data_IF_377216600301
#
_entry.id   IF_377216600301
#
_cell.length_a   1.000
_cell.length_b   1.000
_cell.length_c   1.000
_cell.angle_alpha   90.00
_cell.angle_beta   90.00
_cell.angle_gamma   90.00
#
_symmetry.space_group_name_H-M   'P 1'
#
loop_
_entity.id
_entity.type
_entity.pdbx_description
1 polymer ?
#
# COMPACT_ATOMS: atom_id res chain seq x y z
N UNK A 1 12.00 -1.07 -11.49
CA UNK A 1 11.77 0.92 -11.06
C UNK A 1 10.28 0.61 -10.33
N UNK A 2 9.91 1.78 -9.83
CA UNK A 2 8.79 1.53 -9.07
C UNK A 2 8.38 2.84 -8.48
N UNK A 3 7.63 3.35 -8.83
CA UNK A 3 6.62 4.47 -8.11
C UNK A 3 5.37 4.17 -7.42
N UNK A 4 6.05 5.61 -6.13
CA UNK A 4 4.90 5.32 -5.30
C UNK A 4 4.05 6.77 -4.66
N UNK A 5 3.04 6.56 -4.09
CA UNK A 5 1.80 7.10 -3.57
C UNK A 5 1.57 6.90 -2.59
N UNK A 6 2.02 8.18 -1.63
CA UNK A 6 1.89 8.24 0.13
C UNK A 6 1.40 8.86 0.58
N UNK A 7 0.54 8.59 1.68
CA UNK A 7 -0.03 9.63 2.67
C UNK A 7 -0.13 9.32 3.95
N UNK A 8 0.01 10.42 4.75
CA UNK A 8 0.25 11.84 4.78
C UNK A 8 1.91 11.75 4.09
N UNK A 9 2.06 12.99 3.99
CA UNK A 9 3.08 13.34 4.09
C UNK A 9 4.35 14.21 5.61
N UNK A 10 5.13 14.12 5.73
CA UNK A 10 5.71 14.10 6.70
C UNK A 10 6.39 15.43 6.89
N UNK A 11 7.32 16.14 6.39
CA UNK A 11 7.65 17.37 6.03
C UNK A 11 7.25 18.27 5.17
N UNK A 12 7.38 17.66 3.56
CA UNK A 12 6.96 18.61 2.22
C UNK A 12 5.77 17.70 1.60
N UNK A 13 4.80 18.47 1.12
CA UNK A 13 4.20 17.70 0.27
C UNK A 13 4.29 16.94 -1.05
N UNK A 14 5.13 17.60 -1.76
CA UNK A 14 5.63 16.51 -2.65
C UNK A 14 6.21 15.49 -2.53
N UNK A 15 6.26 14.81 -1.18
CA UNK A 15 7.09 13.96 -0.68
C UNK A 15 6.07 12.53 -0.63
N UNK A 16 4.45 12.98 -1.13
CA UNK A 16 3.47 11.69 -1.30
C UNK A 16 3.67 11.28 -2.72
N UNK A 17 4.34 11.88 -3.54
CA UNK A 17 4.41 10.90 -4.80
C UNK A 17 6.16 11.21 -5.15
N UNK A 18 6.57 9.40 -5.33
CA UNK A 18 7.61 9.51 -5.41
C UNK A 18 7.81 8.73 -7.07
N UNK A 19 8.76 9.62 -7.88
CA UNK A 19 8.86 8.52 -9.36
C UNK A 19 10.18 8.02 -9.39
N UNK A 20 9.71 7.08 -9.79
CA UNK A 20 10.76 5.83 -10.39
C UNK A 20 12.34 6.75 -11.27
N UNK A 21 13.06 6.62 -10.67
CA UNK A 21 14.32 6.82 -11.54
C UNK A 21 15.40 5.88 -11.55
N UNK A 22 16.66 6.38 -12.27
CA UNK A 22 17.60 5.08 -12.44
C UNK A 22 18.51 4.51 -11.25
N UNK A 23 18.28 5.29 -10.05
CA UNK A 23 19.26 5.59 -8.34
C UNK A 23 18.09 5.10 -7.55
N UNK A 24 16.94 4.85 -7.88
CA UNK A 24 15.56 4.35 -7.47
C UNK A 24 14.47 5.55 -7.53
N UNK A 25 13.36 4.88 -6.52
CA UNK A 25 12.48 5.93 -6.57
C UNK A 25 12.90 7.60 -5.80
N UNK A 26 12.51 8.20 -6.12
CA UNK A 26 12.83 9.99 -5.61
C UNK A 26 11.32 10.40 -5.52
N UNK A 27 10.75 11.33 -4.51
CA UNK A 27 10.27 12.68 -4.73
C UNK A 27 10.06 13.64 -5.76
N UNK A 28 9.15 13.53 -6.60
CA UNK A 28 9.33 14.59 -7.33
C UNK A 28 9.29 15.68 -7.19
N UNK A 29 9.73 16.82 -7.77
CA UNK A 29 10.24 18.03 -8.08
C UNK A 29 8.93 19.15 -7.27
N UNK A 30 9.08 19.74 -6.46
CA UNK A 30 8.03 20.81 -5.94
C UNK A 30 7.67 21.73 -7.90
N UNK A 31 8.45 22.11 -8.48
CA UNK A 31 8.29 22.80 -10.04
C UNK A 31 7.86 21.67 -10.96
N UNK A 32 7.99 20.87 -10.75
CA UNK A 32 7.75 19.64 -11.51
C UNK A 32 6.08 19.18 -11.25
N UNK A 33 5.59 18.76 -9.80
CA UNK A 33 4.12 18.79 -9.31
C UNK A 33 3.34 20.14 -9.79
N UNK A 34 4.01 21.34 -9.18
CA UNK A 34 2.76 22.66 -9.77
C UNK A 34 2.58 22.63 -11.46
N UNK A 35 3.36 22.40 -12.22
CA UNK A 35 3.21 22.52 -13.48
C UNK A 35 1.74 20.99 -13.62
N UNK A 36 1.93 19.54 -13.18
CA UNK A 36 0.73 18.85 -13.00
C UNK A 36 -0.46 19.46 -12.76
N UNK A 37 -0.52 20.30 -11.70
CA UNK A 37 -1.71 20.67 -11.06
C UNK A 37 -2.12 21.82 -11.79
N UNK A 38 -1.17 22.67 -12.43
CA UNK A 38 -2.08 23.36 -13.35
C UNK A 38 -2.72 22.74 -14.25
N UNK A 39 -2.01 21.78 -15.25
CA UNK A 39 -2.24 21.10 -15.75
C UNK A 39 -3.94 20.34 -15.71
N UNK A 40 -3.69 19.75 -15.19
CA UNK A 40 -5.22 19.11 -14.02
C UNK A 40 -6.10 20.00 -14.05
N UNK A 41 -5.76 21.67 -13.38
CA UNK A 41 -7.07 22.46 -13.21
C UNK A 41 -7.50 22.71 -14.24
N UNK A 42 -6.51 23.35 -15.49
CA UNK A 42 -7.19 23.70 -16.62
C UNK A 42 -8.14 22.55 -17.29
N UNK A 43 -7.67 21.25 -17.12
CA UNK A 43 -8.07 20.66 -18.07
C UNK A 43 -9.99 20.06 -16.61
N UNK A 44 -10.11 20.44 -15.57
CA UNK A 44 -10.79 20.43 -14.54
C UNK A 44 -12.06 21.44 -14.52
N UNK A 45 -11.68 22.37 -15.47
CA UNK A 45 -12.04 23.40 -16.13
C UNK A 45 -13.11 24.35 -14.90
N UNK A 46 -12.91 24.62 -14.03
CA UNK A 46 -13.62 25.04 -12.77
C UNK A 46 -14.11 24.45 -11.75
N UNK A 47 -14.81 23.21 -12.35
CA UNK A 47 -15.38 22.37 -11.97
C UNK A 47 -15.09 22.01 -10.17
N UNK A 48 -15.98 21.99 -9.32
CA UNK A 48 -15.54 21.70 -7.96
C UNK A 48 -15.15 20.25 -7.94
N UNK A 49 -13.29 20.43 -7.05
CA UNK A 49 -12.42 19.62 -6.89
C UNK A 49 -12.12 19.51 -5.57
N UNK A 50 -11.67 18.44 -4.99
CA UNK A 50 -11.36 18.44 -3.58
C UNK A 50 -9.99 18.65 -3.69
N UNK A 51 -8.95 18.70 -2.95
CA UNK A 51 -7.46 18.56 -2.28
C UNK A 51 -6.97 17.40 -2.83
N UNK A 52 -7.59 16.07 -2.06
CA UNK A 52 -7.69 14.63 -3.08
C UNK A 52 -7.48 14.47 -3.95
N UNK A 53 -8.47 14.97 -4.84
CA UNK A 53 -9.24 14.30 -6.19
C UNK A 53 -8.09 15.16 -6.80
N UNK A 54 -7.74 16.59 -6.39
CA UNK A 54 -6.63 17.23 -7.60
C UNK A 54 -5.46 16.84 -7.74
N UNK A 55 -4.91 16.51 -6.42
CA UNK A 55 -3.54 15.87 -6.41
C UNK A 55 -3.17 14.15 -6.30
N UNK A 56 -4.39 13.56 -6.75
CA UNK A 56 -4.26 12.11 -7.02
C UNK A 56 -4.27 12.11 -8.40
N UNK A 57 -5.46 13.04 -9.36
CA UNK A 57 -4.69 12.97 -10.41
C UNK A 57 -3.62 14.07 -10.87
N UNK A 58 -3.03 14.83 -10.17
CA UNK A 58 -1.88 15.20 -10.77
C UNK A 58 -0.57 13.95 -9.97
N UNK A 59 -0.60 13.05 -9.27
CA UNK A 59 0.10 12.04 -9.26
C UNK A 59 0.43 11.07 -10.22
N UNK A 60 -1.55 10.68 -10.62
CA UNK A 60 -1.72 9.56 -11.74
C UNK A 60 -0.90 9.98 -13.55
N UNK A 61 -0.85 11.18 -13.04
CA UNK A 61 -0.68 12.35 -14.74
C UNK A 61 0.79 11.75 -14.58
N UNK A 62 1.37 12.39 -13.54
CA UNK A 62 3.09 12.31 -13.47
C UNK A 62 3.45 10.79 -13.62
N UNK A 63 3.05 9.63 -13.01
CA UNK A 63 3.28 8.29 -13.42
C UNK A 63 3.01 7.51 -14.79
N UNK A 64 2.28 8.35 -15.51
CA UNK A 64 2.06 8.13 -17.05
C UNK A 64 2.41 8.51 -17.24
N UNK A 65 3.13 9.46 -17.37
CA UNK A 65 4.72 10.33 -18.38
C UNK A 65 5.79 9.64 -18.07
N UNK A 66 5.94 8.83 -16.89
CA UNK A 66 6.68 8.36 -16.25
C UNK A 66 7.59 6.73 -16.56
N UNK A 67 8.21 6.50 -17.03
CA UNK A 67 8.18 4.69 -17.16
C UNK A 67 8.61 3.96 -15.79
N UNK A 68 8.08 3.12 -15.38
CA UNK A 68 8.38 2.21 -14.00
C UNK A 68 7.56 0.88 -14.53
N UNK A 69 8.08 0.06 -13.72
CA UNK A 69 7.53 -1.54 -13.74
C UNK A 69 6.55 -1.60 -12.99
N UNK A 70 6.64 -1.07 -11.54
CA UNK A 70 4.68 -1.15 -11.03
C UNK A 70 4.89 0.54 -10.13
N UNK A 71 3.97 0.65 -9.53
CA UNK A 71 3.03 1.87 -8.68
C UNK A 71 2.60 0.91 -7.13
N UNK A 72 2.59 1.49 -6.27
CA UNK A 72 2.22 1.37 -4.89
C UNK A 72 1.33 2.47 -4.85
N UNK A 73 0.14 2.31 -4.52
CA UNK A 73 -0.96 2.94 -4.73
C UNK A 73 -1.48 2.81 -3.17
N UNK A 74 -1.01 3.69 -2.13
CA UNK A 74 -1.72 3.67 -0.95
C UNK A 74 -3.35 4.44 -0.89
N UNK A 75 -4.33 3.67 -0.52
CA UNK A 75 -5.56 4.19 0.18
C UNK A 75 -5.35 5.29 0.92
N UNK A 76 -5.84 6.54 0.43
CA UNK A 76 -6.26 8.11 1.13
C UNK A 76 -7.15 7.65 2.47
N UNK A 77 -8.12 7.45 1.94
CA UNK A 77 -8.94 7.26 3.78
C UNK A 77 -10.30 6.15 2.60
N UNK A 78 -10.91 4.99 4.10
CA UNK A 78 -11.41 4.31 3.60
C UNK A 78 -11.22 2.65 2.50
N UNK A 79 -11.65 3.42 1.25
CA UNK A 79 -11.19 2.28 -0.02
C UNK A 79 -11.87 2.10 -0.97
N UNK A 80 -13.54 2.75 -1.14
CA UNK A 80 -14.54 2.18 -1.72
C UNK A 80 -14.45 3.75 -2.69
N UNK A 81 -14.65 4.78 -1.81
CA UNK A 81 -15.27 6.22 -2.60
C UNK A 81 -13.49 6.61 -3.10
N UNK A 82 -12.62 6.39 -2.41
CA UNK A 82 -11.26 7.26 -2.06
C UNK A 82 -10.89 7.33 -3.48
N UNK A 83 -9.88 8.38 -3.37
CA UNK A 83 -9.39 8.54 -4.74
C UNK A 83 -9.08 8.21 -6.01
N UNK A 84 -7.80 7.34 -4.97
CA UNK A 84 -7.19 6.21 -5.29
C UNK A 84 -7.83 4.64 -6.25
N UNK A 85 -9.28 4.71 -5.83
CA UNK A 85 -10.25 3.55 -6.56
C UNK A 85 -10.41 3.63 -7.85
N UNK A 86 -9.75 4.50 -8.79
CA UNK A 86 -9.85 4.53 -10.01
C UNK A 86 -9.06 3.77 -10.77
N UNK A 87 -8.14 2.40 -10.57
CA UNK A 87 -7.29 1.76 -10.99
C UNK A 87 -8.53 0.53 -11.10
N UNK A 88 -8.85 0.06 -12.16
CA UNK A 88 -9.55 -0.90 -12.52
C UNK A 88 -9.41 -2.45 -12.00
N UNK A 89 -8.16 -2.73 -13.06
CA UNK A 89 -7.24 -3.72 -12.53
C UNK A 89 -5.75 -3.91 -12.27
N UNK A 90 -5.82 -3.62 -10.84
CA UNK A 90 -4.17 -3.45 -10.03
C UNK A 90 -3.50 -4.86 -10.31
N UNK A 91 -2.52 -5.47 -10.36
CA UNK A 91 -1.87 -6.70 -9.59
C UNK A 91 -1.99 -6.97 -8.73
N UNK A 92 -2.70 -6.43 -7.57
CA UNK A 92 -2.58 -6.71 -6.20
C UNK A 92 -3.50 -5.94 -5.77
N UNK A 93 -4.59 -6.30 -4.82
CA UNK A 93 -4.80 -5.45 -3.34
C UNK A 93 -4.78 -5.97 -2.32
N UNK A 94 -4.23 -5.07 -1.25
CA UNK A 94 -3.71 -5.14 0.40
C UNK A 94 -5.00 -4.60 1.22
N UNK A 95 -4.94 -5.11 2.15
CA UNK A 95 -5.90 -5.05 3.10
C UNK A 95 -4.89 -4.78 4.45
N UNK A 96 -4.37 -4.04 4.83
CA UNK A 96 -3.67 -4.21 6.34
C UNK A 96 -4.48 -4.01 7.38
N UNK A 97 -4.22 -4.66 8.80
CA UNK A 97 -5.01 -4.83 9.58
C UNK A 97 -6.09 -3.29 10.29
N UNK A 98 -7.54 -3.85 10.17
CA UNK A 98 -8.43 -2.52 10.31
C UNK A 98 -9.08 -2.65 12.32
N UNK A 99 -8.73 -1.51 12.54
CA UNK A 99 -9.23 -0.66 13.32
C UNK A 99 -10.24 -0.03 13.24
N UNK A 100 -11.03 0.68 15.15
CA UNK A 100 -11.98 1.69 14.57
C UNK A 100 -11.01 3.28 14.72
N UNK A 101 -11.46 3.52 13.32
CA UNK A 101 -10.03 4.78 12.79
C UNK A 101 -11.05 5.31 11.65
N UNK A 102 -10.88 7.18 11.56
CA UNK A 102 -11.88 7.54 11.08
C UNK A 102 -13.55 7.45 10.97
N UNK A 103 -13.84 7.09 12.10
CA UNK A 103 -15.12 6.85 12.68
C UNK A 103 -16.13 7.66 12.25
N UNK A 104 -15.82 8.85 12.19
CA UNK A 104 -16.53 10.15 11.82
C UNK A 104 -17.06 9.93 9.94
N UNK A 105 -16.14 9.42 9.02
CA UNK A 105 -16.55 8.95 7.72
C UNK A 105 -16.95 7.60 7.65
N UNK A 106 -15.87 6.85 8.53
CA UNK A 106 -16.37 4.92 8.04
C UNK A 106 -17.43 4.63 8.85
N UNK A 107 -17.89 4.83 9.48
CA UNK A 107 -18.46 4.60 10.46
C UNK A 107 -17.98 4.20 11.99
N UNK A 108 -19.07 3.73 13.18
CA UNK A 108 -18.29 3.51 14.43
C UNK A 108 -18.65 1.59 14.97
N UNK A 109 -17.92 0.78 13.53
CA UNK A 109 -18.33 -0.16 13.68
C UNK A 109 -16.91 -1.03 13.09
N UNK A 110 -16.20 -1.72 12.82
CA UNK A 110 -15.41 -2.73 12.38
C UNK A 110 -15.50 -2.87 11.27
N UNK A 111 -17.32 -3.48 10.92
CA UNK A 111 -17.75 -3.83 10.37
C UNK A 111 -18.04 -3.29 9.08
N UNK A 112 -18.40 -1.79 9.32
CA UNK A 112 -18.59 -1.08 8.44
C UNK A 112 -17.29 -0.34 7.88
N UNK A 113 -16.19 -0.24 8.48
CA UNK A 113 -14.92 0.51 8.43
C UNK A 113 -14.16 -0.31 7.28
N UNK A 114 -14.55 -1.80 7.38
CA UNK A 114 -14.05 -3.03 6.62
C UNK A 114 -14.93 -3.24 5.24
N UNK A 115 -15.72 -3.11 5.03
CA UNK A 115 -16.84 -2.76 4.20
C UNK A 115 -15.94 -1.46 3.02
N UNK A 116 -15.85 -0.49 4.11
CA UNK A 116 -15.49 0.58 3.00
C UNK A 116 -13.86 0.00 2.62
N UNK A 117 -13.02 -0.48 3.19
CA UNK A 117 -11.72 -0.61 3.06
C UNK A 117 -11.41 -1.52 2.04
N UNK A 118 -12.46 -2.88 1.98
CA UNK A 118 -12.97 -3.87 0.94
C UNK A 118 -13.32 -3.46 -0.45
N UNK A 119 -13.76 -2.21 0.03
CA UNK A 119 -14.17 -1.68 -1.57
C UNK A 119 -12.92 -1.54 -2.67
N UNK A 120 -11.70 -1.68 -2.40
CA UNK A 120 -10.79 -1.97 -3.17
C UNK A 120 -10.84 -3.32 -3.85
N UNK A 121 -11.11 -3.74 -3.50
CA UNK A 121 -11.25 -5.37 -4.03
C UNK A 121 -11.61 -5.67 -5.41
N UNK A 122 -11.29 -6.32 -6.27
CA UNK A 122 -11.65 -6.11 -7.63
C UNK A 122 -11.72 -7.51 -8.02
N UNK A 123 -12.41 -7.81 -9.05
CA UNK A 123 -13.12 -9.46 -10.27
C UNK A 123 -11.92 -9.91 -10.65
N UNK A 124 -11.39 -11.38 -9.61
CA UNK A 124 -10.05 -11.52 -10.52
C UNK A 124 -8.88 -11.18 -10.15
N UNK A 125 -8.79 -9.91 -9.55
CA UNK A 125 -7.20 -9.85 -9.01
C UNK A 125 -6.96 -10.43 -7.34
N UNK A 126 -5.89 -10.70 -7.17
CA UNK A 126 -5.56 -11.29 -5.64
C UNK A 126 -5.49 -10.48 -4.91
N UNK A 127 -6.50 -10.62 -3.61
CA UNK A 127 -6.16 -9.72 -2.19
C UNK A 127 -5.29 -10.35 -0.87
N UNK A 128 -4.22 -9.43 -0.44
CA UNK A 128 -3.97 -10.54 0.19
C UNK A 128 -4.34 -9.49 1.85
N UNK A 129 -4.69 -9.93 2.22
CA UNK A 129 -5.53 -9.20 4.18
C UNK A 129 -4.08 -9.43 4.76
N UNK A 130 -3.80 -8.94 5.32
CA UNK A 130 -2.50 -8.82 7.16
C UNK A 130 -3.26 -9.83 8.12
N UNK A 131 -3.12 -9.58 9.16
CA UNK A 131 -3.65 -9.81 10.44
C UNK A 131 -4.62 -8.97 10.75
N UNK A 132 -5.94 -9.53 11.35
CA UNK A 132 -7.08 -9.29 11.31
C UNK A 132 -7.87 -9.93 12.48
N UNK A 133 -8.88 -8.56 13.36
CA UNK A 133 -10.15 -9.43 14.07
C UNK A 133 -11.11 -10.28 13.29
N UNK A 134 -11.67 -11.21 14.25
CA UNK A 134 -12.36 -12.16 13.10
C UNK A 134 -13.66 -11.15 12.72
N UNK A 135 -13.93 -10.23 13.31
CA UNK A 135 -14.98 -9.08 12.63
C UNK A 135 -14.77 -8.67 11.23
N UNK A 136 -13.49 -8.35 11.03
CA UNK A 136 -13.14 -7.36 10.32
C UNK A 136 -12.73 -8.36 9.35
N UNK A 137 -12.07 -10.04 9.21
CA UNK A 137 -11.99 -10.89 8.70
C UNK A 137 -13.41 -11.28 7.75
N UNK A 138 -14.46 -11.61 8.69
CA UNK A 138 -15.58 -11.96 7.89
C UNK A 138 -16.14 -10.70 6.81
N UNK A 139 -15.86 -9.67 7.54
CA UNK A 139 -16.65 -8.66 6.68
C UNK A 139 -15.84 -8.11 4.98
N UNK A 140 -14.40 -8.67 5.34
CA UNK A 140 -13.98 -9.18 3.91
C UNK A 140 -13.61 -9.69 2.96
N UNK A 141 -14.12 -10.88 3.95
CA UNK A 141 -14.41 -12.37 3.10
C UNK A 141 -15.59 -12.32 2.30
N UNK A 142 -16.60 -12.14 3.02
CA UNK A 142 -18.25 -11.17 2.28
C UNK A 142 -18.38 -10.30 0.94
N UNK A 143 -17.07 -9.36 1.29
CA UNK A 143 -16.81 -8.34 0.07
C UNK A 143 -16.17 -8.84 -1.01
N UNK A 144 -14.99 -9.68 -0.65
CA UNK A 144 -14.01 -10.40 -1.62
C UNK A 144 -15.16 -11.56 -2.48
N UNK A 145 -15.88 -12.27 -1.72
CA UNK A 145 -16.92 -13.48 -2.20
C UNK A 145 -18.04 -12.50 -3.61
N UNK A 146 -18.50 -11.53 -3.09
CA UNK A 146 -19.39 -10.67 -3.56
C UNK A 146 -18.30 -10.05 -5.16
N UNK A 147 -17.18 -9.22 -4.68
CA UNK A 147 -16.26 -8.56 -5.24
C UNK A 147 -15.60 -9.60 -6.57
N UNK A 148 -15.65 -11.08 -6.49
CA UNK A 148 -15.41 -12.29 -7.21
C UNK A 148 -13.90 -12.01 -7.13
N UNK A 149 -13.24 -11.91 -5.95
CA UNK A 149 -12.00 -11.49 -5.59
C UNK A 149 -10.93 -12.67 -4.92
N UNK A 150 -10.31 -13.11 -4.97
CA UNK A 150 -9.44 -14.35 -4.61
C UNK A 150 -8.59 -14.16 -3.69
N UNK A 151 -9.01 -14.28 -2.15
CA UNK A 151 -7.99 -13.69 -0.93
C UNK A 151 -6.68 -14.63 -0.53
N UNK A 152 -5.72 -13.73 -0.19
CA UNK A 152 -4.80 -14.80 0.75
C UNK A 152 -5.04 -13.93 1.77
N UNK A 153 -5.06 -15.04 3.21
CA UNK A 153 -5.11 -14.60 4.44
C UNK A 153 -4.12 -14.98 5.24
N UNK A 154 -3.35 -13.64 6.19
CA UNK A 154 -2.79 -14.10 7.33
C UNK A 154 -3.18 -15.23 8.44
N UNK A 155 -2.57 -15.89 8.43
CA UNK A 155 -2.37 -17.15 9.54
C UNK A 155 -3.11 -18.46 8.78
N UNK A 156 -3.63 -18.02 7.41
CA UNK A 156 -4.10 -19.06 6.48
C UNK A 156 -3.52 -19.75 6.05
N UNK A 157 -3.40 -18.90 4.88
CA UNK A 157 -2.42 -18.83 3.16
C UNK A 157 -1.16 -19.00 3.16
N UNK A 158 -0.81 -17.62 4.26
CA UNK A 158 0.85 -17.58 4.77
C UNK A 158 0.39 -16.74 6.27
N UNK A 159 2.27 -17.04 6.70
CA UNK A 159 2.17 -16.63 7.74
C UNK A 159 3.73 -15.82 8.31
N UNK A 160 4.19 -15.14 8.89
CA UNK A 160 5.56 -14.00 9.08
C UNK A 160 5.65 -14.18 10.52
N UNK A 161 6.81 -14.34 11.39
CA UNK A 161 7.46 -14.21 12.69
C UNK A 161 8.76 -14.55 12.58
N UNK A 162 9.04 -14.01 14.21
CA UNK A 162 10.21 -13.83 14.36
C UNK A 162 10.49 -15.70 15.03
N UNK A 163 11.80 -15.53 14.66
CA UNK A 163 12.36 -17.02 15.19
C UNK A 163 14.14 -17.00 15.23
N UNK A 164 14.50 -17.05 16.08
CA UNK A 164 16.27 -17.10 16.35
C UNK A 164 16.87 -15.46 16.20
N UNK A 165 16.33 -14.40 15.97
CA UNK A 165 16.64 -13.56 15.19
C UNK A 165 16.45 -12.83 13.68
N UNK A 166 16.09 -14.09 12.85
CA UNK A 166 15.61 -14.16 11.80
C UNK A 166 13.81 -13.92 11.70
N UNK A 167 13.54 -13.30 10.18
CA UNK A 167 12.11 -12.95 9.78
C UNK A 167 11.59 -14.45 8.90
N UNK A 168 11.11 -15.35 10.02
CA UNK A 168 10.39 -16.37 9.03
C UNK A 168 8.87 -16.31 8.22
N UNK A 169 9.08 -16.75 6.84
CA UNK A 169 7.89 -16.41 6.49
C UNK A 169 7.67 -17.86 5.83
N UNK A 170 6.22 -17.71 5.66
CA UNK A 170 5.79 -18.95 4.84
C UNK A 170 4.65 -19.10 4.16
N UNK A 171 4.62 -19.72 2.89
CA UNK A 171 3.26 -19.91 2.30
C UNK A 171 3.10 -21.15 1.64
N UNK A 172 2.35 -21.31 0.32
CA UNK A 172 2.01 -22.41 -0.32
C UNK A 172 3.45 -23.04 -1.25
N UNK A 173 4.15 -21.89 -1.79
CA UNK A 173 5.54 -21.81 -2.69
C UNK A 173 6.53 -21.85 -1.74
N UNK A 174 6.84 -22.03 -0.50
CA UNK A 174 7.82 -22.30 0.22
C UNK A 174 8.21 -21.47 1.48
N UNK A 175 9.13 -22.09 2.24
CA UNK A 175 9.66 -21.29 3.31
C UNK A 175 10.76 -20.16 3.07
N UNK A 176 10.87 -18.59 3.28
CA UNK A 176 11.88 -18.05 3.44
C UNK A 176 12.22 -17.78 5.02
N UNK A 177 13.82 -17.87 5.31
CA UNK A 177 14.52 -17.17 6.22
C UNK A 177 15.27 -16.22 5.55
N UNK A 178 14.90 -14.89 6.38
CA UNK A 178 15.09 -13.62 5.95
C UNK A 178 15.96 -12.71 7.63
N UNK A 179 16.14 -11.73 7.35
CA UNK A 179 16.80 -10.91 8.44
C UNK A 179 15.55 -10.16 8.36
N UNK A 180 15.56 -9.86 9.92
CA UNK A 180 14.40 -8.61 10.30
C UNK A 180 14.16 -7.78 9.48
N UNK A 181 13.28 -6.93 9.55
CA UNK A 181 13.10 -5.53 9.02
C UNK A 181 13.93 -4.54 9.69
N UNK A 182 14.75 -3.43 8.78
CA UNK A 182 14.73 -2.36 9.88
C UNK A 182 14.17 -1.41 10.25
N UNK A 183 12.69 -1.44 10.02
CA UNK A 183 12.08 -0.81 10.94
C UNK A 183 11.13 -1.69 12.59
N UNK A 184 12.10 -1.06 13.09
CA UNK A 184 11.42 -1.72 14.87
C UNK A 184 9.67 -1.81 15.04
N UNK A 185 9.69 -2.93 15.88
CA UNK A 185 8.54 -3.18 16.06
C UNK A 185 8.28 -4.33 16.03
N UNK A 186 7.23 -4.90 16.75
CA UNK A 186 6.42 -6.21 16.71
C UNK A 186 5.71 -6.24 14.77
N UNK A 187 4.68 -5.65 15.07
CA UNK A 187 3.73 -5.29 13.60
C UNK A 187 4.91 -5.17 12.47
N UNK A 188 6.08 -4.74 12.40
CA UNK A 188 6.88 -4.69 11.30
C UNK A 188 6.67 -6.44 10.47
N UNK A 189 6.89 -7.12 11.48
CA UNK A 189 7.29 -8.76 11.30
C UNK A 189 5.87 -9.06 9.85
N UNK A 190 4.48 -8.38 10.79
CA UNK A 190 3.73 -8.86 10.13
C UNK A 190 3.08 -8.06 8.58
N UNK A 191 3.69 -6.86 8.72
CA UNK A 191 3.94 -6.32 7.68
C UNK A 191 4.54 -6.36 6.56
N UNK A 192 6.04 -6.77 6.96
CA UNK A 192 7.02 -7.66 6.07
C UNK A 192 6.32 -8.96 5.41
N UNK A 193 5.78 -9.88 6.50
CA UNK A 193 4.50 -11.17 5.74
C UNK A 193 3.31 -10.68 4.49
N UNK A 194 3.19 -9.42 5.15
CA UNK A 194 1.67 -9.19 3.97
C UNK A 194 2.39 -8.50 2.98
N UNK A 195 3.44 -7.77 2.26
CA UNK A 195 4.20 -7.27 2.01
C UNK A 195 4.69 -8.49 0.72
N UNK A 196 5.53 -9.73 1.06
CA UNK A 196 5.92 -10.81 0.68
C UNK A 196 4.72 -11.31 -0.32
N UNK A 197 3.58 -11.10 0.27
CA UNK A 197 2.97 -12.58 0.17
C UNK A 197 2.27 -11.97 -1.52
N UNK A 198 1.74 -10.31 -0.85
CA UNK A 198 1.28 -9.29 -1.99
C UNK A 198 2.24 -9.38 -3.31
N UNK A 199 3.67 -9.20 -3.06
CA UNK A 199 4.61 -9.06 -4.23
C UNK A 199 4.17 -11.01 -4.92
N UNK A 200 4.41 -11.22 -4.19
CA UNK A 200 4.01 -13.14 -4.93
C UNK A 200 3.01 -13.26 -6.01
N UNK A 201 2.08 -13.08 -5.00
CA UNK A 201 0.27 -12.58 -5.63
C UNK A 201 0.32 -11.89 -6.95
N UNK A 202 0.65 -10.90 -6.94
CA UNK A 202 0.96 -9.92 -7.91
C UNK A 202 1.60 -10.23 -8.90
N UNK A 203 2.89 -11.25 -8.86
CA UNK A 203 3.47 -12.02 -10.25
C UNK A 203 4.09 -11.03 -10.98
N UNK A 204 4.04 -9.96 -10.68
CA UNK A 204 4.54 -8.61 -11.83
C UNK A 204 6.35 -9.28 -12.10
N UNK A 205 6.82 -9.71 -11.19
CA UNK A 205 8.16 -9.38 -10.98
C UNK A 205 9.22 -10.29 -10.66
N UNK A 206 9.95 -11.10 -10.75
CA UNK A 206 11.04 -11.82 -10.34
C UNK A 206 11.31 -11.89 -9.14
N UNK A 207 10.89 -12.41 -7.60
CA UNK A 207 11.26 -12.16 -6.42
C UNK A 207 12.06 -13.15 -5.97
N UNK A 208 13.24 -13.17 -5.81
CA UNK A 208 14.97 -13.98 -5.91
C UNK A 208 14.60 -13.11 -3.81
N UNK A 209 15.36 -14.03 -3.32
CA UNK A 209 15.15 -13.87 -1.64
C UNK A 209 16.37 -13.08 -1.51
N UNK A 210 17.40 -13.01 -2.44
CA UNK A 210 18.30 -11.79 -1.59
C UNK A 210 17.35 -10.51 -2.22
N UNK A 211 17.08 -10.38 -3.08
CA UNK A 211 16.00 -9.00 -3.42
C UNK A 211 15.44 -8.54 -2.43
N UNK A 212 14.36 -9.22 -1.46
CA UNK A 212 13.74 -9.60 -0.34
C UNK A 212 14.47 -8.84 0.78
N UNK A 213 15.45 -9.87 1.16
CA UNK A 213 16.10 -9.80 2.02
C UNK A 213 17.10 -8.08 2.04
N UNK A 214 17.43 -7.75 0.95
CA UNK A 214 17.80 -6.56 1.13
C UNK A 214 16.79 -5.31 1.03
N UNK A 215 15.71 -5.71 0.54
CA UNK A 215 14.61 -4.58 1.08
C UNK A 215 14.20 -4.64 2.44
N UNK A 216 14.42 -5.92 3.57
CA UNK A 216 13.68 -5.90 4.86
C UNK A 216 15.04 -4.89 5.23
N UNK A 217 16.48 -5.45 5.08
CA UNK A 217 17.31 -4.22 5.62
C UNK A 217 17.88 -2.80 5.42
N UNK A 218 17.33 -2.39 4.05
CA UNK A 218 17.78 -1.22 3.43
C UNK A 218 16.08 -0.10 3.57
N UNK A 219 14.87 -0.75 3.74
CA UNK A 219 13.56 -0.29 4.16
C UNK A 219 13.85 1.28 4.86
N UNK A 220 13.11 2.22 4.41
CA UNK A 220 13.08 3.41 5.73
C UNK A 220 11.86 4.05 5.48
N UNK A 221 11.46 4.20 6.48
CA UNK A 221 10.21 4.75 6.91
C UNK A 221 10.31 6.25 8.00
N UNK A 222 10.95 7.19 7.49
CA UNK A 222 10.47 8.27 8.48
C UNK A 222 9.60 8.62 9.50
N UNK A 223 9.79 8.54 11.00
CA UNK A 223 8.79 9.14 12.02
C UNK A 223 7.98 7.92 12.18
N UNK A 224 8.58 6.60 11.92
CA UNK A 224 8.05 4.93 12.44
C UNK A 224 9.11 4.43 13.77
N UNK A 225 8.59 4.96 14.82
CA UNK A 225 9.77 4.44 15.73
C UNK A 225 10.93 5.16 15.52
N UNK A 226 11.02 5.81 14.84
CA UNK A 226 12.33 6.28 14.58
C UNK A 226 13.26 6.58 15.55
N UNK A 227 14.61 6.12 15.33
CA UNK A 227 15.06 6.79 16.85
C UNK A 227 15.97 7.90 16.22
N UNK A 228 15.69 9.34 17.12
CA UNK A 228 16.34 10.69 16.66
C UNK A 228 17.82 10.45 17.28
N UNK A 229 18.89 10.58 16.91
CA UNK A 229 20.08 10.59 17.54
C UNK A 229 20.57 12.26 17.74
N UNK A 230 19.93 13.45 17.11
CA UNK A 230 20.23 15.15 17.34
C UNK A 230 19.06 15.09 17.38
N UNK A 231 19.03 16.65 17.64
CA UNK A 231 18.21 17.93 17.70
C UNK A 231 18.91 19.15 17.91
#
# INVERSE_FOLDING_TARGET
AVHSYTSPHLVRFHERIRLAGKQGSAPITEEHLSALLDECEKANADAPITFFEITTAAALLAFSREPADALILEVGMGGRLDTTNVVEKPAVCIITPIDLDHQAFLGDTIELIANEKAGILKRGVPAVIGPQTDEARIAIEMAAEKAGACLFIHGQDFSAHEEAGSLIYQDEDGLLDLPLPRLPGRHQIDNAGTAICALRKAGILPLERDAIAHGMTSIEWPARLQRLTKG
#
